data_IF_279755440658
#
_entry.id   IF_279755440658
#
_cell.length_a   1.000
_cell.length_b   1.000
_cell.length_c   1.000
_cell.angle_alpha   90.00
_cell.angle_beta   90.00
_cell.angle_gamma   90.00
#
_symmetry.space_group_name_H-M   'P 1'
#
loop_
_entity.id
_entity.type
_entity.pdbx_description
1 polymer ?
#
# COMPACT_ATOMS: atom_id res chain seq x y z
N UNK A 1 -9.33 -28.62 -36.70
CA UNK A 1 -9.44 -26.74 -35.89
C UNK A 1 -8.86 -27.42 -34.47
N UNK A 2 -7.46 -27.35 -34.09
CA UNK A 2 -7.25 -27.40 -33.00
C UNK A 2 -7.18 -26.15 -32.33
N UNK A 3 -7.96 -25.69 -30.84
CA UNK A 3 -7.69 -24.87 -30.12
C UNK A 3 -6.61 -24.69 -29.54
N UNK A 4 -6.18 -23.46 -30.29
CA UNK A 4 -4.85 -22.81 -29.69
C UNK A 4 -5.56 -22.48 -28.24
N UNK A 5 -4.68 -23.23 -27.21
CA UNK A 5 -4.93 -22.72 -26.04
C UNK A 5 -3.75 -21.68 -25.71
N UNK A 6 -3.86 -20.37 -25.77
CA UNK A 6 -3.10 -19.49 -25.87
C UNK A 6 -2.93 -19.30 -24.00
N UNK A 7 -2.19 -19.82 -23.64
CA UNK A 7 -1.57 -19.31 -22.26
C UNK A 7 -1.58 -18.27 -21.58
N UNK A 8 -1.38 -17.60 -22.72
CA UNK A 8 -1.76 -15.65 -22.01
C UNK A 8 -2.80 -15.04 -21.89
N UNK A 9 -4.34 -15.90 -21.85
CA UNK A 9 -5.44 -15.44 -21.45
C UNK A 9 -6.10 -15.91 -20.05
N UNK A 10 -5.36 -14.89 -18.81
CA UNK A 10 -6.36 -15.24 -17.81
C UNK A 10 -7.64 -15.08 -17.82
N UNK A 11 -8.51 -15.47 -17.70
CA UNK A 11 -9.82 -15.59 -17.41
C UNK A 11 -10.58 -15.17 -16.20
N UNK A 12 -11.48 -14.24 -15.88
CA UNK A 12 -11.48 -13.14 -15.08
C UNK A 12 -12.39 -14.48 -14.49
N UNK A 13 -12.04 -14.74 -12.89
CA UNK A 13 -12.88 -15.48 -12.26
C UNK A 13 -13.62 -14.45 -11.32
N UNK A 14 -14.77 -14.68 -10.69
CA UNK A 14 -15.64 -14.15 -9.97
C UNK A 14 -15.42 -14.56 -8.61
N UNK A 15 -15.39 -13.93 -7.47
CA UNK A 15 -15.50 -14.35 -6.22
C UNK A 15 -16.36 -15.48 -5.68
N UNK A 16 -16.11 -16.49 -5.40
CA UNK A 16 -17.45 -17.11 -4.75
C UNK A 16 -17.86 -16.36 -3.51
N UNK A 17 -19.54 -17.27 -3.41
CA UNK A 17 -20.60 -15.98 -2.91
C UNK A 17 -20.57 -16.74 -1.26
N UNK A 18 -19.83 -17.84 -0.95
CA UNK A 18 -19.56 -18.55 0.04
C UNK A 18 -18.23 -17.69 1.09
N UNK A 19 -18.59 -17.29 2.11
CA UNK A 19 -17.96 -16.65 2.99
C UNK A 19 -15.80 -17.30 2.71
N UNK A 20 -15.98 -18.39 2.97
CA UNK A 20 -14.69 -19.21 3.59
C UNK A 20 -14.10 -19.02 2.30
N UNK A 21 -14.78 -19.96 1.09
CA UNK A 21 -14.43 -19.76 -0.30
C UNK A 21 -14.06 -18.61 -0.81
N UNK A 22 -14.66 -17.68 -0.68
CA UNK A 22 -13.97 -16.24 -0.79
C UNK A 22 -13.11 -15.77 -0.20
N UNK A 23 -13.12 -15.82 1.16
CA UNK A 23 -11.72 -15.94 2.15
C UNK A 23 -10.47 -16.54 1.35
N UNK A 24 -10.40 -17.65 0.97
CA UNK A 24 -9.26 -18.46 0.40
C UNK A 24 -9.39 -18.29 -0.92
N UNK A 25 -10.39 -17.64 -1.58
CA UNK A 25 -10.30 -17.25 -3.18
C UNK A 25 -8.89 -15.88 -3.16
N UNK A 26 -9.52 -15.07 -2.23
CA UNK A 26 -8.57 -13.50 -1.77
C UNK A 26 -7.41 -14.03 -1.39
N UNK A 27 -7.55 -14.72 -0.27
CA UNK A 27 -5.99 -15.32 0.16
C UNK A 27 -4.97 -15.54 -1.15
N UNK A 28 -5.59 -16.33 -1.79
CA UNK A 28 -4.61 -16.75 -2.99
C UNK A 28 -4.17 -15.39 -3.94
N UNK A 29 -5.35 -14.65 -4.25
CA UNK A 29 -4.87 -13.26 -4.96
C UNK A 29 -3.51 -12.52 -4.38
N UNK A 30 -3.66 -12.69 -2.42
CA UNK A 30 -3.23 -11.89 -2.03
C UNK A 30 -1.60 -12.74 -1.83
N UNK A 31 -1.75 -13.50 -2.17
CA UNK A 31 -0.40 -14.34 -2.62
C UNK A 31 0.89 -14.23 -3.36
N UNK A 32 -0.01 -14.35 -4.49
CA UNK A 32 0.34 -13.69 -5.84
C UNK A 32 0.86 -12.54 -5.98
N UNK A 33 0.00 -11.28 -5.50
CA UNK A 33 0.32 -9.82 -5.07
C UNK A 33 1.49 -9.75 -4.49
N UNK A 34 1.54 -10.68 -3.49
CA UNK A 34 3.17 -10.63 -2.31
C UNK A 34 4.22 -10.77 -3.18
N UNK A 35 3.88 -11.90 -4.18
CA UNK A 35 4.99 -12.11 -4.89
C UNK A 35 5.42 -11.51 -6.08
N UNK A 36 4.43 -10.29 -6.51
CA UNK A 36 4.55 -8.96 -7.60
C UNK A 36 5.90 -8.23 -6.58
N UNK A 37 5.39 -8.00 -5.40
CA UNK A 37 5.45 -7.01 -4.17
C UNK A 37 7.37 -7.40 -4.44
N UNK A 38 7.96 -8.82 -3.98
CA UNK A 38 9.35 -8.95 -4.20
C UNK A 38 9.75 -9.12 -5.14
N UNK A 39 9.05 -9.38 -6.52
CA UNK A 39 9.47 -9.98 -7.69
C UNK A 39 9.88 -7.81 -8.15
N UNK A 40 9.15 -6.94 -7.48
CA UNK A 40 9.32 -5.33 -8.29
C UNK A 40 10.50 -4.92 -7.56
N UNK A 41 10.60 -5.27 -6.23
CA UNK A 41 11.68 -5.00 -5.41
C UNK A 41 13.08 -5.97 -5.73
N UNK A 42 13.05 -7.03 -6.02
CA UNK A 42 14.26 -7.58 -7.08
C UNK A 42 14.66 -6.66 -8.11
N UNK A 43 13.71 -6.23 -9.04
CA UNK A 43 13.63 -5.43 -9.85
C UNK A 43 14.78 -4.09 -10.19
N UNK A 44 14.07 -3.50 -9.02
CA UNK A 44 14.69 -2.34 -8.70
C UNK A 44 16.15 -2.15 -7.91
N UNK A 45 16.36 -3.30 -7.30
CA UNK A 45 17.46 -3.53 -6.38
C UNK A 45 18.65 -4.09 -7.18
N UNK A 46 17.63 -4.59 -7.65
CA UNK A 46 19.19 -5.85 -8.81
C UNK A 46 20.03 -4.84 -9.36
N UNK A 47 21.73 -5.24 -8.82
CA UNK A 47 22.52 -4.72 -9.80
C UNK A 47 23.05 -5.31 -11.04
N UNK A 48 22.34 -6.55 -11.29
CA UNK A 48 21.94 -7.38 -13.24
C UNK A 48 20.79 -7.28 -12.97
N UNK A 49 20.33 -6.74 -13.97
CA UNK A 49 18.83 -7.12 -14.90
C UNK A 49 19.28 -8.65 -14.86
N UNK A 50 17.61 -9.44 -14.21
CA UNK A 50 17.40 -10.81 -14.74
C UNK A 50 17.28 -10.50 -16.19
N UNK A 51 17.62 -10.93 -17.33
CA UNK A 51 17.42 -10.82 -18.60
C UNK A 51 15.60 -11.66 -18.91
N UNK A 52 14.69 -11.79 -17.81
CA UNK A 52 13.42 -12.14 -17.35
C UNK A 52 12.48 -11.45 -17.60
N UNK A 53 12.53 -10.54 -16.78
CA UNK A 53 11.28 -9.88 -16.72
C UNK A 53 10.46 -8.77 -17.82
N UNK A 54 11.24 -8.11 -18.06
CA UNK A 54 10.95 -7.38 -19.32
C UNK A 54 11.59 -7.88 -21.11
N UNK A 55 11.36 -9.25 -20.91
CA UNK A 55 11.64 -9.71 -22.95
C UNK A 55 10.22 -9.80 -23.26
N UNK A 56 9.41 -9.12 -22.85
CA UNK A 56 7.94 -9.08 -23.37
C UNK A 56 7.66 -7.58 -24.07
N UNK A 57 8.26 -6.62 -23.28
CA UNK A 57 8.06 -5.38 -24.14
C UNK A 57 7.93 -4.60 -25.21
N UNK A 58 9.16 -5.41 -25.66
CA UNK A 58 9.98 -5.09 -27.06
C UNK A 58 9.68 -6.08 -28.26
N UNK A 59 8.48 -5.88 -28.88
CA UNK A 59 8.14 -6.65 -29.93
C UNK A 59 7.99 -5.65 -30.97
N UNK A 60 8.84 -4.55 -31.10
CA UNK A 60 9.49 -3.77 -32.43
C UNK A 60 10.89 -4.27 -32.97
N UNK A 61 10.31 -4.56 -34.00
CA UNK A 61 11.63 -4.73 -35.18
C UNK A 61 12.78 -3.57 -34.78
N UNK A 62 14.29 -3.52 -34.59
CA UNK A 62 14.77 -2.87 -34.60
C UNK A 62 14.35 -1.54 -36.12
N UNK A 63 13.85 -0.68 -36.02
CA UNK A 63 14.02 0.40 -37.22
C UNK A 63 14.80 0.91 -37.34
N UNK A 64 15.87 0.90 -38.63
CA UNK A 64 17.12 1.57 -39.08
C UNK A 64 17.47 2.82 -38.34
N UNK A 65 16.54 3.42 -37.11
CA UNK A 65 16.86 4.46 -37.02
C UNK A 65 17.50 4.30 -35.28
N UNK A 66 19.10 4.15 -35.60
CA UNK A 66 19.65 3.81 -33.87
C UNK A 66 18.98 4.54 -32.79
N UNK A 67 17.92 4.11 -32.44
CA UNK A 67 17.31 4.31 -30.95
C UNK A 67 17.99 3.47 -30.05
N UNK A 68 19.05 3.81 -29.25
CA UNK A 68 19.36 2.94 -28.54
C UNK A 68 18.19 2.38 -27.51
N UNK A 69 18.39 1.13 -27.39
CA UNK A 69 17.77 0.08 -26.65
C UNK A 69 18.18 0.36 -25.21
N UNK A 70 17.84 1.88 -24.57
CA UNK A 70 18.60 1.77 -23.33
C UNK A 70 18.02 1.12 -22.32
N UNK A 71 18.34 0.51 -22.17
CA UNK A 71 17.85 -0.35 -20.10
C UNK A 71 17.12 1.02 -19.41
N UNK A 72 15.59 1.34 -19.55
CA UNK A 72 14.87 2.05 -18.86
C UNK A 72 15.38 2.03 -17.15
N UNK A 73 15.56 0.90 -17.11
CA UNK A 73 15.88 0.99 -15.56
C UNK A 73 17.63 1.36 -14.81
N UNK A 74 18.09 1.72 -15.92
CA UNK A 74 20.01 1.64 -15.68
C UNK A 74 20.03 2.93 -15.25
N UNK A 75 19.10 3.93 -15.19
CA UNK A 75 19.02 5.22 -14.57
C UNK A 75 19.21 4.99 -13.37
N UNK A 76 18.54 4.03 -12.69
CA UNK A 76 18.04 3.64 -10.87
C UNK A 76 19.52 3.00 -10.56
N UNK A 77 20.37 2.50 -11.29
CA UNK A 77 21.17 1.73 -10.47
C UNK A 77 22.48 2.17 -9.90
N UNK A 78 22.34 2.12 -8.83
CA UNK A 78 23.19 2.36 -7.30
C UNK A 78 22.34 3.63 -7.00
N UNK A 79 21.24 4.02 -6.78
CA UNK A 79 20.62 5.01 -7.00
C UNK A 79 19.55 5.20 -5.83
N UNK A 80 18.83 3.70 -6.18
CA UNK A 80 17.95 3.39 -4.79
C UNK A 80 18.69 3.03 -3.54
N UNK A 81 18.52 3.65 -3.05
CA UNK A 81 18.96 2.94 -1.02
C UNK A 81 17.70 2.00 -0.35
N UNK A 82 18.69 0.62 -0.52
CA UNK A 82 18.00 -0.47 0.12
C UNK A 82 17.57 -0.54 1.29
N UNK A 83 18.31 0.12 2.09
CA UNK A 83 17.77 -0.01 3.40
C UNK A 83 16.72 1.10 3.76
N UNK A 84 15.73 2.09 2.64
CA UNK A 84 14.71 2.91 2.69
C UNK A 84 13.61 2.52 1.86
N UNK A 85 13.52 0.94 2.15
CA UNK A 85 12.27 0.58 1.12
C UNK A 85 10.76 0.50 2.19
N UNK A 86 10.01 1.46 1.87
CA UNK A 86 8.38 1.50 2.25
C UNK A 86 7.70 1.01 1.03
N UNK A 87 6.35 0.03 1.98
CA UNK A 87 5.24 -0.33 1.22
C UNK A 87 4.06 0.42 1.27
N UNK A 88 3.72 1.06 -0.13
CA UNK A 88 2.17 1.45 0.35
C UNK A 88 1.13 0.94 -0.45
N UNK A 89 -0.23 0.99 0.17
CA UNK A 89 -1.02 0.06 0.19
C UNK A 89 -2.56 0.68 0.13
N UNK A 90 -3.45 0.78 -1.17
CA UNK A 90 -4.93 0.85 -0.62
C UNK A 90 -6.05 -0.48 -0.58
N UNK A 91 -6.88 -0.18 0.45
CA UNK A 91 -7.38 -1.64 0.62
C UNK A 91 -7.05 -2.80 0.44
N UNK A 92 -7.18 -3.64 -0.64
CA UNK A 92 -6.38 -4.75 -0.71
C UNK A 92 -4.88 -4.94 -0.87
N UNK A 93 -4.90 -3.73 -1.40
CA UNK A 93 -3.59 -2.99 -1.69
C UNK A 93 -2.39 -3.25 -0.17
N UNK A 94 -3.58 -2.52 0.69
CA UNK A 94 -2.89 -2.71 2.29
C UNK A 94 -2.39 -3.89 2.56
N UNK A 95 -3.46 -4.66 3.16
CA UNK A 95 -3.35 -6.47 2.84
C UNK A 95 -2.18 -7.01 2.18
N UNK A 96 -2.20 -6.98 1.24
CA UNK A 96 -0.67 -6.83 0.18
C UNK A 96 0.50 -6.76 0.62
N UNK A 97 0.71 -5.33 1.26
CA UNK A 97 1.83 -4.75 1.83
C UNK A 97 1.73 -5.52 3.57
N UNK A 98 1.22 -5.82 3.66
CA UNK A 98 1.27 -6.61 5.47
C UNK A 98 1.79 -8.12 4.98
N UNK A 99 1.02 -8.65 4.57
CA UNK A 99 1.47 -9.85 3.78
C UNK A 99 3.05 -10.02 3.04
N UNK A 100 3.20 -8.66 2.37
CA UNK A 100 4.44 -8.69 1.91
C UNK A 100 5.48 -8.18 2.62
N UNK A 101 5.80 -7.28 3.72
CA UNK A 101 6.30 -7.00 4.37
C UNK A 101 6.70 -8.31 5.93
N UNK A 102 5.81 -9.29 6.42
CA UNK A 102 6.39 -10.41 6.58
C UNK A 102 6.98 -11.28 5.71
N UNK A 103 6.92 -11.65 4.53
CA UNK A 103 7.21 -12.55 3.92
C UNK A 103 8.92 -11.73 3.19
N UNK A 104 8.91 -10.70 2.94
CA UNK A 104 10.37 -9.97 2.98
C UNK A 104 10.69 -8.77 3.63
N UNK A 105 12.19 -9.05 4.29
CA UNK A 105 12.14 -8.26 5.17
C UNK A 105 12.79 -6.76 4.81
N UNK A 106 13.36 -6.69 3.53
CA UNK A 106 13.31 -5.73 2.71
C UNK A 106 12.61 -3.84 3.18
N UNK A 107 11.46 -4.95 3.08
CA UNK A 107 10.30 -3.89 3.22
C UNK A 107 10.21 -3.07 5.24
N UNK A 108 11.27 -1.89 4.98
CA UNK A 108 11.16 -1.57 5.98
C UNK A 108 10.31 -0.96 6.89
N UNK A 109 8.96 -0.30 5.90
CA UNK A 109 7.58 0.30 6.72
C UNK A 109 6.73 -0.22 5.77
N UNK A 110 5.26 0.05 6.33
CA UNK A 110 3.85 0.31 6.12
C UNK A 110 3.17 1.31 5.66
N UNK A 111 2.66 1.57 4.56
CA UNK A 111 1.72 2.75 4.63
C UNK A 111 0.14 2.36 4.24
N UNK A 112 -0.52 2.09 4.88
CA UNK A 112 -1.80 1.51 4.68
C UNK A 112 -3.34 2.95 4.71
N UNK A 113 -3.47 2.66 3.32
CA UNK A 113 -4.66 3.61 3.67
C UNK A 113 -6.03 2.59 3.44
N UNK A 114 -6.92 2.84 3.97
CA UNK A 114 -8.34 1.89 4.38
C UNK A 114 -7.95 0.83 4.27
N UNK A 115 -7.27 -0.15 5.45
CA UNK A 115 -7.15 -1.24 4.66
C UNK A 115 -8.19 -2.14 4.85
N UNK A 116 -7.70 -3.22 3.83
CA UNK A 116 -8.88 -4.21 4.09
C UNK A 116 -8.58 -5.43 4.37
N UNK A 117 -9.26 -5.86 5.70
CA UNK A 117 -7.82 -6.76 6.77
C UNK A 117 -8.45 -8.57 5.96
N UNK A 118 -10.00 -8.58 5.65
CA UNK A 118 -10.62 -10.12 5.33
C UNK A 118 -9.70 -10.88 4.59
N UNK A 119 -8.89 -10.72 3.30
CA UNK A 119 -8.02 -11.04 2.37
C UNK A 119 -6.88 -12.02 3.07
N UNK A 120 -6.20 -11.49 4.52
CA UNK A 120 -5.28 -11.71 5.29
C UNK A 120 -5.53 -13.74 6.12
N UNK A 121 -4.87 -14.69 6.40
CA UNK A 121 -5.46 -15.71 7.16
C UNK A 121 -5.72 -15.30 8.65
N UNK A 122 -6.52 -15.66 8.89
CA UNK A 122 -7.18 -15.95 10.29
C UNK A 122 -6.31 -15.67 11.38
N UNK A 123 -5.20 -16.44 11.18
CA UNK A 123 -4.38 -16.60 12.41
C UNK A 123 -2.79 -15.37 12.33
N UNK A 124 -3.12 -14.71 10.98
CA UNK A 124 -2.25 -13.33 10.85
C UNK A 124 -1.37 -12.39 11.82
N UNK A 125 -2.56 -12.36 12.70
CA UNK A 125 -1.92 -11.96 14.08
C UNK A 125 -1.49 -12.96 15.14
N UNK A 126 -1.65 -13.60 15.03
CA UNK A 126 -1.45 -15.00 16.05
C UNK A 126 -0.34 -16.07 15.67
N UNK A 127 0.33 -15.25 14.49
CA UNK A 127 1.77 -16.16 13.86
C UNK A 127 3.25 -15.70 14.71
N UNK A 128 3.80 -16.24 15.76
CA UNK A 128 4.68 -16.31 16.30
C UNK A 128 5.93 -15.59 15.15
N UNK A 129 5.78 -15.67 13.77
CA UNK A 129 6.69 -14.93 12.92
C UNK A 129 6.22 -13.68 12.65
N UNK A 130 5.23 -12.78 13.05
CA UNK A 130 5.11 -11.17 13.16
C UNK A 130 6.64 -10.76 13.72
N UNK A 131 6.81 -9.65 12.76
CA UNK A 131 7.91 -8.74 12.95
C UNK A 131 7.86 -7.33 12.82
N UNK A 132 8.51 -6.86 14.40
CA UNK A 132 8.29 -5.45 13.89
C UNK A 132 8.34 -4.52 12.83
N UNK A 133 6.85 -3.97 12.40
CA UNK A 133 7.15 -3.02 11.60
C UNK A 133 6.40 -1.33 11.31
N UNK A 134 7.10 -0.71 11.54
CA UNK A 134 6.23 0.69 11.54
C UNK A 134 5.64 0.73 10.63
N UNK A 135 4.27 1.35 11.49
CA UNK A 135 2.89 1.27 10.21
C UNK A 135 2.19 2.58 10.44
N UNK A 136 2.29 3.13 9.49
CA UNK A 136 1.14 4.82 9.46
C UNK A 136 -0.14 3.95 8.79
N UNK A 137 -1.67 3.53 9.24
CA UNK A 137 -2.66 3.67 8.88
C UNK A 137 -3.54 4.98 8.78
N UNK A 138 -3.94 4.94 7.64
CA UNK A 138 -4.71 6.27 7.51
C UNK A 138 -6.57 5.44 7.15
N UNK A 139 -7.36 5.57 7.87
CA UNK A 139 -8.57 5.34 7.29
C UNK A 139 -9.58 6.72 6.98
N UNK A 140 -10.62 6.06 6.42
CA UNK A 140 -11.75 7.07 5.92
C UNK A 140 -12.85 7.30 6.87
N UNK A 141 -13.48 7.78 7.40
CA UNK A 141 -14.43 7.97 8.35
C UNK A 141 -15.35 6.89 7.85
N UNK A 142 -16.07 6.44 6.98
CA UNK A 142 -17.26 6.11 6.10
C UNK A 142 -17.18 4.30 5.60
N UNK A 143 -15.73 3.79 5.53
CA UNK A 143 -15.45 2.97 5.08
C UNK A 143 -15.13 2.01 5.90
N UNK A 144 -15.08 1.80 7.06
CA UNK A 144 -14.83 0.81 8.36
C UNK A 144 -15.67 0.04 9.10
N UNK A 145 -16.04 -0.90 8.98
CA UNK A 145 -16.80 -1.93 9.92
C UNK A 145 -15.82 -2.44 11.12
N UNK A 146 -16.50 -2.87 12.60
CA UNK A 146 -16.12 -3.36 13.46
C UNK A 146 -14.84 -4.37 13.54
N UNK A 147 -15.50 -5.57 12.85
CA UNK A 147 -14.56 -6.64 12.87
C UNK A 147 -13.32 -6.27 12.09
N UNK A 148 -13.36 -5.44 10.80
CA UNK A 148 -12.24 -5.12 10.48
C UNK A 148 -11.15 -3.99 11.09
N UNK A 149 -12.04 -3.04 12.16
CA UNK A 149 -11.06 -2.40 12.65
C UNK A 149 -10.55 -3.40 14.12
N UNK A 150 -10.62 -4.12 14.38
CA UNK A 150 -10.45 -5.18 15.58
C UNK A 150 -9.34 -5.28 14.86
N UNK A 151 -9.28 -6.19 13.67
CA UNK A 151 -8.36 -6.48 12.56
C UNK A 151 -7.34 -5.91 12.98
N UNK A 152 -7.23 -4.79 12.83
CA UNK A 152 -6.62 -3.88 11.95
C UNK A 152 -5.69 -2.99 14.01
N UNK A 153 -6.74 -2.82 14.90
CA UNK A 153 -6.24 -3.08 16.09
C UNK A 153 -5.50 -4.08 16.78
N UNK A 154 -5.21 -5.31 16.29
CA UNK A 154 -4.55 -5.99 16.71
C UNK A 154 -3.21 -6.67 16.35
N UNK A 155 -3.55 -6.29 14.92
CA UNK A 155 -2.21 -5.87 14.12
C UNK A 155 -1.66 -4.82 14.23
N UNK A 156 -1.57 -3.63 14.72
CA UNK A 156 -0.99 -2.29 15.53
C UNK A 156 -0.44 -2.73 17.08
N UNK A 157 -1.54 -3.08 17.43
CA UNK A 157 -1.08 -3.29 18.67
C UNK A 157 0.31 -4.95 18.77
N UNK A 158 -0.27 -5.52 18.01
CA UNK A 158 1.24 -6.59 18.27
C UNK A 158 2.68 -6.13 17.29
N UNK A 159 2.51 -4.99 16.48
CA UNK A 159 3.79 -4.02 15.85
C UNK A 159 4.43 -3.55 17.20
N UNK A 160 3.42 -2.92 18.39
CA UNK A 160 4.16 -2.32 19.32
C UNK A 160 4.75 -3.37 20.39
N UNK A 161 3.78 -4.40 20.42
CA UNK A 161 4.58 -5.48 21.47
C UNK A 161 5.90 -5.86 20.87
N UNK A 162 5.92 -6.30 19.48
CA UNK A 162 7.09 -6.71 18.76
C UNK A 162 8.41 -5.45 19.00
N UNK A 163 8.27 -4.08 19.11
CA UNK A 163 9.08 -3.20 19.91
C UNK A 163 8.69 -1.87 18.36
N UNK A 164 7.59 -2.37 17.96
CA UNK A 164 7.58 -0.92 16.52
C UNK A 164 6.50 0.09 17.33
N UNK A 165 7.28 0.72 18.14
CA UNK A 165 6.59 2.00 19.30
C UNK A 165 6.31 3.27 17.89
N UNK A 166 6.60 3.32 16.64
CA UNK A 166 6.19 4.02 15.67
C UNK A 166 5.02 3.68 15.21
N UNK A 167 4.38 2.69 15.47
CA UNK A 167 3.13 2.19 14.79
C UNK A 167 2.17 2.99 15.44
N UNK A 168 0.87 3.53 14.21
CA UNK A 168 -0.08 4.35 14.18
C UNK A 168 -1.67 4.40 13.36
N UNK A 169 -2.29 4.77 14.40
CA UNK A 169 -3.90 4.90 13.18
C UNK A 169 -4.91 6.10 13.29
N UNK A 170 -5.24 7.05 12.56
CA UNK A 170 -5.54 7.96 11.85
C UNK A 170 -6.68 7.85 11.42
N UNK A 171 -7.70 8.67 11.59
CA UNK A 171 -9.16 8.31 10.56
C UNK A 171 -8.89 9.89 9.73
N UNK A 172 -8.85 10.62 8.85
CA UNK A 172 -9.52 11.09 7.98
C UNK A 172 -10.83 11.60 7.90
N UNK A 173 -11.64 12.86 8.39
CA UNK A 173 -12.56 12.97 8.64
C UNK A 173 -13.35 13.82 7.25
N UNK A 174 -14.56 13.19 7.07
CA UNK A 174 -15.66 13.24 6.43
C UNK A 174 -15.14 12.71 4.86
N UNK A 175 -14.39 11.60 4.67
CA UNK A 175 -13.28 11.36 3.76
C UNK A 175 -13.96 9.73 3.20
N UNK A 176 -14.42 9.22 2.19
CA UNK A 176 -14.93 8.08 1.58
C UNK A 176 -13.72 6.78 0.69
N UNK A 177 -14.40 5.95 0.96
CA UNK A 177 -13.10 4.90 1.18
C UNK A 177 -12.56 4.86 -1.22
N UNK A 178 -13.20 5.90 -1.45
CA UNK A 178 -12.37 6.33 -2.88
C UNK A 178 -11.39 7.63 -3.05
N UNK A 179 -11.50 8.16 -1.57
CA UNK A 179 -10.35 9.45 -1.23
C UNK A 179 -9.07 9.07 -1.12
N UNK A 180 -8.88 8.26 -0.31
CA UNK A 180 -7.48 7.43 -0.79
C UNK A 180 -6.91 7.01 -2.16
N UNK A 181 -7.35 7.12 -3.38
CA UNK A 181 -7.10 7.24 -4.52
C UNK A 181 -7.33 7.82 -5.29
N UNK A 182 -7.02 8.05 -6.93
CA UNK A 182 -6.99 9.69 -7.58
C UNK A 182 -8.31 9.38 -8.25
N UNK A 183 -9.04 8.37 -7.67
CA UNK A 183 -10.11 8.64 -8.52
C UNK A 183 -10.96 9.85 -8.57
N UNK A 184 -11.33 9.90 -6.57
CA UNK A 184 -11.91 11.37 -6.22
C UNK A 184 -11.96 12.42 -6.69
N UNK A 185 -10.41 12.56 -7.20
CA UNK A 185 -9.95 13.95 -7.64
C UNK A 185 -10.07 13.83 -9.10
N UNK A 186 -9.95 13.03 -10.07
CA UNK A 186 -9.84 13.36 -11.13
C UNK A 186 -11.25 13.01 -11.90
N UNK A 187 -12.46 12.36 -11.48
CA UNK A 187 -13.45 11.58 -11.87
C UNK A 187 -14.26 13.01 -11.86
N UNK A 188 -15.29 12.81 -12.97
CA UNK A 188 -16.08 14.20 -12.91
C UNK A 188 -17.17 14.64 -11.89
N UNK A 189 -17.25 14.98 -11.18
CA UNK A 189 -18.09 15.52 -9.78
C UNK A 189 -19.50 14.71 -9.56
N UNK A 190 -20.37 14.91 -11.33
CA UNK A 190 -21.72 14.12 -10.83
C UNK A 190 -21.37 12.56 -10.86
N UNK A 191 -20.26 11.77 -11.50
CA UNK A 191 -19.67 10.74 -11.38
C UNK A 191 -19.36 10.32 -9.89
N UNK A 192 -18.67 11.24 -9.27
CA UNK A 192 -17.70 10.87 -8.24
C UNK A 192 -18.80 11.16 -6.85
N UNK A 193 -19.86 12.06 -6.91
CA UNK A 193 -20.92 12.02 -5.66
C UNK A 193 -22.03 11.16 -5.83
N UNK A 194 -21.79 10.18 -6.76
CA UNK A 194 -22.30 9.19 -6.80
C UNK A 194 -21.87 8.01 -5.64
N UNK A 195 -20.52 7.61 -5.99
CA UNK A 195 -19.73 6.78 -5.17
C UNK A 195 -19.21 7.35 -4.37
N UNK A 196 -18.78 8.31 -3.96
CA UNK A 196 -18.83 9.04 -2.28
C UNK A 196 -20.03 9.71 -1.70
N UNK A 197 -20.88 8.30 -1.28
CA UNK A 197 -21.66 8.30 0.13
C UNK A 197 -20.88 9.03 1.51
N UNK A 198 -21.77 10.25 2.01
CA UNK A 198 -21.00 10.16 2.63
C UNK A 198 -20.09 11.09 3.15
N UNK A 199 -19.27 11.24 2.05
CA UNK A 199 -17.65 11.75 2.06
C UNK A 199 -18.33 13.55 1.37
N UNK A 200 -17.60 14.52 2.75
CA UNK A 200 -18.14 15.90 2.10
C UNK A 200 -16.76 16.29 1.70
N UNK A 201 -15.37 15.83 2.35
CA UNK A 201 -14.47 16.50 2.11
C UNK A 201 -13.67 16.77 0.62
N UNK A 202 -12.90 17.55 0.63
CA UNK A 202 -12.28 17.58 -1.23
C UNK A 202 -11.30 17.23 -1.28
N UNK A 203 -10.96 16.40 -2.32
CA UNK A 203 -9.98 14.67 -2.43
C UNK A 203 -8.65 15.21 -3.02
N UNK A 204 -8.83 16.72 -3.36
CA UNK A 204 -7.86 17.17 -3.64
C UNK A 204 -6.79 17.31 -1.85
N UNK A 205 -7.52 17.96 -1.22
CA UNK A 205 -7.45 18.19 0.09
C UNK A 205 -6.92 16.95 0.70
N UNK A 206 -7.28 15.91 0.50
CA UNK A 206 -7.30 14.53 0.87
C UNK A 206 -6.39 14.20 0.84
N UNK A 207 -5.66 13.96 -0.78
CA UNK A 207 -4.81 13.61 -1.39
C UNK A 207 -3.36 14.56 -0.94
N UNK A 208 -3.53 15.72 -0.58
CA UNK A 208 -2.15 16.56 -0.44
C UNK A 208 -2.52 16.05 1.40
N UNK A 209 -3.36 15.82 2.20
CA UNK A 209 -2.97 15.91 3.76
C UNK A 209 -2.42 14.29 3.66
N UNK A 210 -2.97 12.64 2.79
CA UNK A 210 -2.26 11.60 2.81
C UNK A 210 -0.88 11.76 2.77
N UNK A 211 -0.46 12.59 1.63
CA UNK A 211 1.33 12.88 0.90
C UNK A 211 1.94 13.55 2.45
N UNK A 212 1.55 14.76 3.30
CA UNK A 212 2.02 15.49 4.22
C UNK A 212 2.17 14.30 5.22
N UNK A 213 1.06 13.76 5.98
CA UNK A 213 1.00 12.46 6.62
C UNK A 213 2.02 11.30 6.42
N UNK A 214 2.35 10.80 5.47
CA UNK A 214 3.39 10.16 4.77
C UNK A 214 4.92 10.95 5.30
N UNK A 215 4.88 11.90 4.04
CA UNK A 215 6.31 12.36 4.51
C UNK A 215 6.66 12.54 5.69
N UNK A 216 5.56 13.11 6.52
CA UNK A 216 6.14 13.40 8.19
C UNK A 216 6.31 11.96 8.71
N UNK A 217 5.96 10.78 8.71
CA UNK A 217 5.75 9.37 8.93
C UNK A 217 7.09 9.11 8.59
N UNK A 218 7.24 8.54 7.38
CA UNK A 218 8.87 7.99 6.72
C UNK A 218 10.20 9.38 7.41
N UNK A 219 10.03 10.24 6.89
CA UNK A 219 11.22 10.95 7.34
C UNK A 219 11.42 10.69 8.45
N UNK A 220 10.77 10.33 9.86
CA UNK A 220 10.64 9.59 11.39
C UNK A 220 11.54 8.80 11.43
N UNK A 221 10.65 7.18 10.36
CA UNK A 221 11.07 5.90 10.44
C UNK A 221 12.58 5.72 9.67
N UNK A 222 12.53 6.77 8.26
CA UNK A 222 13.88 6.78 7.82
C UNK A 222 15.27 7.58 8.38
N UNK A 223 14.74 8.36 9.50
CA UNK A 223 15.46 9.50 9.26
C UNK A 223 16.60 10.58 8.72
N UNK A 224 15.14 10.29 7.93
CA UNK A 224 16.30 11.04 6.58
C UNK A 224 16.31 12.77 6.39
N UNK A 225 15.39 13.40 7.18
CA UNK A 225 15.42 14.69 6.97
C UNK A 225 15.43 14.84 8.90
N UNK A 226 16.43 15.05 9.64
CA UNK A 226 16.25 15.92 11.06
C UNK A 226 15.45 17.04 11.51
N UNK A 227 15.23 17.88 10.45
CA UNK A 227 15.01 19.20 10.45
C UNK A 227 13.86 19.79 9.51
N UNK A 228 13.10 18.16 8.84
CA UNK A 228 11.38 18.49 7.97
C UNK A 228 10.81 19.70 8.65
N UNK A 229 10.44 20.40 8.01
CA UNK A 229 10.18 22.19 8.07
C UNK A 229 8.21 21.33 8.05
N UNK A 230 7.82 19.82 7.95
CA UNK A 230 6.70 18.80 7.65
C UNK A 230 5.70 19.50 8.81
N UNK A 231 4.86 20.50 8.71
CA UNK A 231 3.94 20.43 10.37
C UNK A 231 3.10 19.45 10.68
N UNK A 232 2.72 18.35 9.95
CA UNK A 232 2.43 17.12 10.63
C UNK A 232 2.92 16.44 11.75
N UNK A 233 4.81 16.45 11.52
CA UNK A 233 5.05 15.94 12.38
C UNK A 233 5.14 16.17 14.01
N UNK A 234 4.93 17.59 14.18
CA UNK A 234 4.25 17.96 15.49
C UNK A 234 3.13 17.37 16.02
N UNK A 235 1.91 16.81 15.04
CA UNK A 235 0.63 16.46 15.09
C UNK A 235 1.21 14.92 15.52
N UNK A 236 2.00 13.90 14.45
CA UNK A 236 2.12 12.45 14.65
C UNK A 236 3.02 12.35 15.69
N UNK A 237 4.07 13.40 16.35
CA UNK A 237 5.21 12.85 16.98
C UNK A 237 5.24 13.50 18.02
N UNK A 238 4.49 15.04 18.33
CA UNK A 238 4.94 15.75 19.52
C UNK A 238 3.47 16.35 20.15
N UNK A 239 2.15 15.57 20.61
CA UNK A 239 0.78 15.80 20.69
C UNK A 239 0.54 16.87 20.30
N UNK A 240 0.63 17.89 19.30
CA UNK A 240 -0.08 18.74 18.83
C UNK A 240 -1.44 18.93 18.38
N UNK A 241 -2.29 19.44 18.72
CA UNK A 241 -3.46 19.33 18.83
C UNK A 241 -3.59 18.75 16.88
N UNK A 242 -4.66 17.97 16.61
CA UNK A 242 -5.15 17.41 15.36
C UNK A 242 -5.54 18.92 14.26
N UNK A 243 -5.16 18.71 13.54
CA UNK A 243 -5.97 19.60 12.26
C UNK A 243 -7.79 18.87 12.72
N UNK A 244 -8.73 19.87 12.14
CA UNK A 244 -10.21 19.46 12.26
C UNK A 244 -9.94 18.56 10.98
N UNK A 245 -9.13 18.18 10.27
CA UNK A 245 -9.30 17.61 9.02
C UNK A 245 -9.39 16.09 9.37
N UNK A 246 -9.09 15.59 10.37
CA UNK A 246 -8.46 14.29 11.07
C UNK A 246 -8.43 14.33 12.07
N UNK A 247 -8.42 13.18 12.86
CA UNK A 247 -8.66 12.69 13.95
C UNK A 247 -7.12 11.59 14.57
N UNK A 248 -6.91 11.71 15.39
CA UNK A 248 -5.52 10.41 15.49
C UNK A 248 -6.30 9.58 16.59
N UNK A 249 -6.63 8.47 16.07
CA UNK A 249 -7.42 7.32 16.62
C UNK A 249 -6.52 6.58 17.69
N UNK A 250 -5.42 6.70 17.09
CA UNK A 250 -4.09 5.29 18.24
C UNK A 250 -3.13 5.84 17.91
N UNK A 251 -2.46 6.54 19.35
CA UNK A 251 -1.28 6.47 19.01
C UNK A 251 -0.55 5.06 20.07
N UNK A 252 -0.20 4.30 19.81
CA UNK A 252 0.59 2.60 20.54
C UNK A 252 2.04 3.32 20.71
#
# INVERSE_FOLDING_TARGET
MSQLQDETVLQYRHPPSNDDEAHEFRATQLLHRTQEVSATIDLMLSDALSPSVWKQTSTHEPTDRGDLVTDPLSQFRGRIKKDFVAMAGHSFGAATGFLAAQKDHRIGSMLAFDPWMFPLPSNYNEKVQLRALPTLVINSSTFHWPSNLQSLAMLLQRNHELGSLQSMQITLNSTGHLDQSDFSAIIPAWIRNRYRSGATADPVDVLTTNAQLNFAFLDRIFQRTPNSLNPYRDILWKDAKPSSKFTVDIKL
#
